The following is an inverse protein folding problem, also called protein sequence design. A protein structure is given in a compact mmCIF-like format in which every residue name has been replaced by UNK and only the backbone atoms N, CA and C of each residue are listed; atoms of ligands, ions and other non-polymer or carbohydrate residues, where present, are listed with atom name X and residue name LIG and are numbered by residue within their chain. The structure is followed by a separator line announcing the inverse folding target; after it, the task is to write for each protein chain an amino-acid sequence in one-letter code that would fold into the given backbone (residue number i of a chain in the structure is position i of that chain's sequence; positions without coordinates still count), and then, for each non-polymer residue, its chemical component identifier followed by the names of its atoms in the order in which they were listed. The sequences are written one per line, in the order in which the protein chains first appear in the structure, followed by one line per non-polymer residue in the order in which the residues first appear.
data_IF_278304407754
#
_entry.id   IF_278304407754
#
_cell.length_a   1.000
_cell.length_b   1.000
_cell.length_c   1.000
_cell.angle_alpha   90.00
_cell.angle_beta   90.00
_cell.angle_gamma   90.00
#
_symmetry.space_group_name_H-M   'P 1'
#
loop_
_entity.id
_entity.type
_entity.pdbx_description
1 polymer ?
#
# COMPACT_ATOMS: atom_id res chain seq x y z
N UNK A 1 10.34 8.85 26.69
CA UNK A 1 10.59 7.40 26.22
C UNK A 1 9.87 6.45 25.48
N UNK A 2 10.51 5.47 24.49
CA UNK A 2 9.66 4.81 23.60
C UNK A 2 9.08 3.38 24.48
N UNK A 3 7.65 3.14 24.18
CA UNK A 3 6.65 2.10 24.96
C UNK A 3 6.12 1.71 23.68
N UNK A 4 6.67 0.15 23.94
CA UNK A 4 5.83 -0.73 22.91
C UNK A 4 4.52 -0.89 22.56
N UNK A 5 3.88 -0.96 21.88
CA UNK A 5 2.64 -0.90 21.57
C UNK A 5 1.97 -2.37 21.94
N UNK A 6 0.85 -2.07 21.42
CA UNK A 6 -0.07 -3.63 21.87
C UNK A 6 -0.86 -3.43 20.31
N UNK A 7 -1.18 -4.46 19.59
CA UNK A 7 -2.34 -4.14 18.61
C UNK A 7 -3.85 -5.33 19.50
N UNK A 8 -4.49 -5.03 18.79
CA UNK A 8 -6.16 -5.30 19.51
C UNK A 8 -5.99 -6.62 20.33
N UNK A 9 -5.27 -7.55 19.92
CA UNK A 9 -5.02 -9.11 20.12
C UNK A 9 -3.53 -9.14 20.85
N UNK A 10 -3.32 -8.19 21.51
CA UNK A 10 -2.56 -7.78 22.70
C UNK A 10 -0.71 -8.41 22.44
N UNK A 11 -0.88 -8.14 21.12
CA UNK A 11 0.62 -8.91 20.35
C UNK A 11 1.87 -7.19 20.57
N UNK A 12 2.71 -7.64 21.24
CA UNK A 12 3.77 -6.29 20.78
C UNK A 12 3.61 -6.03 19.55
N UNK A 13 3.88 -4.84 19.23
CA UNK A 13 4.32 -3.73 18.84
C UNK A 13 5.58 -2.84 18.55
N UNK A 14 6.65 -3.55 18.30
CA UNK A 14 8.52 -2.96 18.88
C UNK A 14 8.68 -2.52 17.62
N UNK A 15 8.58 -1.16 16.98
CA UNK A 15 9.25 -0.91 15.55
C UNK A 15 9.90 0.42 16.00
N UNK A 16 10.88 0.64 16.14
CA UNK A 16 11.71 1.72 16.12
C UNK A 16 11.76 2.31 14.93
N UNK A 17 11.50 3.71 15.46
CA UNK A 17 11.59 5.10 14.26
C UNK A 17 12.92 4.59 13.21
N UNK A 18 12.69 5.10 12.35
CA UNK A 18 13.86 5.31 11.05
C UNK A 18 13.87 4.13 10.35
N UNK A 19 14.94 4.18 9.02
CA UNK A 19 15.09 3.26 8.04
C UNK A 19 15.71 1.98 8.44
N UNK A 20 14.67 0.85 8.17
CA UNK A 20 15.47 -0.91 8.89
C UNK A 20 15.03 -1.72 7.81
N UNK A 21 15.47 -2.71 8.06
CA UNK A 21 15.18 -4.12 7.27
C UNK A 21 14.05 -4.68 7.85
N UNK A 22 13.09 -5.08 7.62
CA UNK A 22 11.99 -6.00 8.19
C UNK A 22 11.87 -7.28 7.98
N UNK A 23 11.71 -8.36 8.52
CA UNK A 23 11.25 -9.54 8.46
C UNK A 23 10.14 -9.73 8.31
N UNK A 24 9.44 -10.80 8.26
CA UNK A 24 7.85 -10.98 7.64
C UNK A 24 7.03 -10.73 9.14
N UNK A 25 7.82 -10.65 10.15
CA UNK A 25 6.73 -10.55 11.43
C UNK A 25 7.12 -9.44 11.89
N UNK A 26 8.02 -8.31 11.56
CA UNK A 26 7.82 -6.92 11.50
C UNK A 26 7.68 -6.52 10.50
N UNK A 27 7.17 -6.88 9.17
CA UNK A 27 6.30 -6.43 8.41
C UNK A 27 4.97 -6.09 8.66
N UNK A 28 4.58 -7.20 9.20
CA UNK A 28 3.14 -7.44 9.93
C UNK A 28 2.75 -6.65 10.50
N UNK A 29 3.52 -7.04 11.69
CA UNK A 29 3.72 -5.05 12.72
C UNK A 29 3.35 -4.22 12.34
N UNK A 30 4.50 -3.72 11.09
CA UNK A 30 4.42 -2.04 10.44
C UNK A 30 3.13 -2.27 10.04
N UNK A 31 2.28 -3.12 9.06
CA UNK A 31 1.64 -2.76 8.18
C UNK A 31 -0.10 -2.91 8.94
N UNK A 32 0.14 -3.29 10.29
CA UNK A 32 -1.11 -3.65 11.27
C UNK A 32 -1.04 -2.29 12.28
N UNK A 33 0.06 -2.02 12.51
CA UNK A 33 0.11 -1.00 13.28
C UNK A 33 -1.40 -0.01 13.60
N UNK A 34 -1.94 0.54 14.50
CA UNK A 34 -2.69 1.79 14.94
C UNK A 34 -2.71 2.09 15.92
N UNK A 35 -2.34 3.57 15.86
CA UNK A 35 -2.89 4.76 16.91
C UNK A 35 -3.81 4.44 17.68
N UNK A 36 -4.45 4.99 18.79
CA UNK A 36 -5.65 5.69 18.78
C UNK A 36 -6.18 6.88 18.57
N UNK A 37 -5.37 7.43 17.94
CA UNK A 37 -5.63 9.01 17.29
C UNK A 37 -6.33 8.63 16.53
N UNK A 38 -6.97 10.21 16.20
CA UNK A 38 -7.84 10.35 15.28
C UNK A 38 -7.11 10.33 13.93
N UNK A 39 -7.95 9.54 12.57
CA UNK A 39 -7.35 9.50 11.34
C UNK A 39 -6.62 8.47 11.11
N UNK A 40 -5.79 7.84 12.37
CA UNK A 40 -4.72 6.28 12.14
C UNK A 40 -5.20 5.48 11.09
N UNK A 41 -6.45 5.38 10.27
CA UNK A 41 -6.71 4.47 9.35
C UNK A 41 -5.96 5.39 7.99
N UNK A 42 -6.09 6.55 8.00
CA UNK A 42 -5.35 6.64 6.60
C UNK A 42 -3.78 6.79 6.69
N UNK A 43 -3.09 6.80 8.26
CA UNK A 43 -1.83 6.52 8.44
C UNK A 43 -1.48 5.11 7.74
N UNK A 44 -2.33 4.39 8.45
CA UNK A 44 -2.45 2.87 8.31
C UNK A 44 -2.48 2.21 6.80
N UNK A 45 -2.96 2.82 5.64
CA UNK A 45 -3.41 3.12 4.46
C UNK A 45 -2.02 3.76 4.32
N UNK A 46 -1.33 4.40 4.26
CA UNK A 46 -0.05 4.91 3.91
C UNK A 46 0.88 4.19 4.30
N UNK A 47 0.87 3.41 5.49
CA UNK A 47 1.96 2.41 5.69
C UNK A 47 2.15 1.00 4.97
N UNK A 48 0.60 0.88 4.55
CA UNK A 48 0.35 -0.15 3.55
C UNK A 48 0.88 0.08 2.32
N UNK A 49 0.54 1.14 1.77
CA UNK A 49 0.99 1.40 0.29
C UNK A 49 2.86 1.39 0.40
N UNK A 50 3.19 1.94 1.07
CA UNK A 50 4.83 2.18 1.71
C UNK A 50 5.08 0.76 1.83
N UNK A 51 4.61 -0.11 2.49
CA UNK A 51 5.33 -1.35 2.50
C UNK A 51 5.07 -2.16 1.14
N UNK A 52 4.03 -2.12 0.57
CA UNK A 52 4.14 -2.33 -0.70
C UNK A 52 4.97 -2.10 -1.79
N UNK A 53 5.12 -0.89 -2.18
CA UNK A 53 6.33 -0.56 -2.86
C UNK A 53 7.73 -0.36 -2.42
N UNK A 54 7.78 -0.72 -1.07
CA UNK A 54 9.15 -1.19 -0.78
C UNK A 54 9.19 -3.13 -1.54
N UNK A 55 8.27 -3.60 -1.07
CA UNK A 55 8.35 -5.00 -1.29
C UNK A 55 8.28 -5.34 -2.89
N UNK A 56 7.84 -4.48 -3.25
CA UNK A 56 7.71 -4.23 -4.85
C UNK A 56 9.07 -4.07 -5.40
N UNK A 57 9.77 -2.94 -5.02
CA UNK A 57 11.23 -2.77 -5.27
C UNK A 57 12.46 -3.52 -4.61
N UNK A 58 12.09 -4.60 -3.78
CA UNK A 58 13.08 -5.85 -3.42
C UNK A 58 12.84 -7.16 -3.97
N UNK A 59 11.56 -7.06 -4.49
CA UNK A 59 11.05 -8.41 -5.14
C UNK A 59 12.20 -8.05 -6.83
N UNK A 60 11.97 -7.03 -7.18
CA UNK A 60 12.27 -6.76 -8.66
C UNK A 60 13.62 -6.68 -9.02
N UNK A 61 14.81 -6.70 -7.49
CA UNK A 61 15.91 -6.29 -7.53
C UNK A 61 16.81 -7.73 -8.22
N UNK A 62 17.87 -7.16 -9.04
CA UNK A 62 18.34 -8.24 -10.29
C UNK A 62 18.67 -9.65 -9.04
N UNK A 63 19.11 -9.57 -8.58
CA UNK A 63 19.76 -10.76 -7.70
C UNK A 63 18.09 -11.41 -6.87
N UNK A 64 17.01 -11.09 -6.81
CA UNK A 64 16.00 -11.46 -6.26
C UNK A 64 15.17 -12.28 -7.43
N UNK A 65 15.57 -12.06 -8.78
CA UNK A 65 14.35 -12.32 -9.75
C UNK A 65 14.46 -13.71 -9.81
N UNK A 66 15.38 -14.57 -9.14
CA UNK A 66 15.58 -15.84 -9.52
C UNK A 66 14.19 -16.66 -8.13
N UNK A 67 14.27 -15.95 -7.32
CA UNK A 67 13.35 -15.93 -5.66
C UNK A 67 11.67 -15.64 -6.56
N UNK A 68 11.51 -15.09 -7.41
CA UNK A 68 10.26 -14.41 -7.79
C UNK A 68 9.13 -15.65 -8.10
N UNK A 69 9.17 -16.32 -8.87
CA UNK A 69 8.07 -17.75 -9.06
C UNK A 69 7.66 -18.20 -7.49
N UNK A 70 8.88 -18.24 -6.82
CA UNK A 70 8.57 -18.70 -5.22
C UNK A 70 7.52 -17.97 -4.40
N UNK A 71 7.82 -16.50 -4.56
CA UNK A 71 7.21 -15.47 -4.15
C UNK A 71 5.79 -15.41 -4.49
N UNK A 72 5.72 -15.37 -5.74
CA UNK A 72 3.99 -15.46 -6.71
C UNK A 72 3.29 -16.85 -6.09
N UNK A 73 4.08 -18.31 -6.02
CA UNK A 73 3.65 -19.50 -5.16
C UNK A 73 2.99 -19.06 -4.25
N UNK A 74 4.03 -18.27 -3.48
CA UNK A 74 3.45 -18.21 -1.88
C UNK A 74 2.04 -16.88 -1.64
N UNK A 75 2.19 -16.01 -2.64
CA UNK A 75 1.35 -15.28 -2.85
C UNK A 75 -0.45 -15.65 -2.77
N UNK A 76 -0.36 -16.49 -3.92
CA UNK A 76 -1.38 -16.98 -4.59
C UNK A 76 -2.31 -18.13 -3.44
N UNK A 77 -1.20 -18.97 -2.30
CA UNK A 77 -1.91 -19.45 -1.15
C UNK A 77 -2.33 -18.83 -0.03
N UNK A 78 -2.57 -17.56 -0.29
CA UNK A 78 -2.67 -16.56 0.67
C UNK A 78 -3.84 -15.37 0.53
N UNK A 79 -4.28 -16.01 -1.42
CA UNK A 79 -4.73 -14.79 -1.80
C UNK A 79 -5.92 -15.22 -2.52
N UNK A 80 -7.21 -14.95 -2.77
CA UNK A 80 -8.26 -15.64 -2.73
C UNK A 80 -9.05 -14.74 -4.44
N UNK A 81 -8.53 -15.10 -5.60
CA UNK A 81 -9.22 -13.92 -6.72
C UNK A 81 -9.71 -14.86 -7.44
N UNK A 82 -11.01 -14.41 -8.20
CA UNK A 82 -11.89 -14.38 -9.11
C UNK A 82 -11.06 -14.39 -10.97
N UNK A 83 -9.89 -13.96 -10.47
CA UNK A 83 -9.10 -13.13 -11.88
C UNK A 83 -8.84 -14.56 -12.73
N UNK A 84 -8.69 -15.14 -13.64
CA UNK A 84 -7.61 -15.80 -14.44
C UNK A 84 -6.77 -15.96 -14.45
N UNK A 85 -5.89 -16.99 -14.35
CA UNK A 85 -4.39 -16.89 -14.19
C UNK A 85 -3.52 -16.31 -15.10
N UNK A 86 -4.03 -16.42 -16.50
CA UNK A 86 -3.70 -15.81 -17.95
C UNK A 86 -3.77 -14.74 -17.82
N UNK A 87 -4.81 -14.06 -16.70
CA UNK A 87 -4.69 -12.72 -17.06
C UNK A 87 -4.42 -11.90 -15.52
N UNK A 88 -3.87 -12.63 -14.69
CA UNK A 88 -3.30 -12.83 -13.58
C UNK A 88 -1.49 -12.43 -13.97
N UNK A 89 -1.36 -13.05 -14.92
CA UNK A 89 0.09 -12.54 -15.74
C UNK A 89 0.12 -11.56 -16.45
N UNK A 90 -0.69 -10.78 -17.24
CA UNK A 90 -0.67 -9.81 -17.55
C UNK A 90 -0.77 -8.73 -16.82
N UNK A 91 -1.88 -8.37 -16.27
CA UNK A 91 -1.58 -8.11 -14.82
C UNK A 91 -0.02 -7.49 -14.10
N UNK A 92 0.31 -8.62 -13.66
CA UNK A 92 1.61 -8.81 -13.18
C UNK A 92 2.74 -7.86 -14.04
N UNK A 93 3.18 -8.20 -15.46
CA UNK A 93 3.79 -7.98 -16.24
C UNK A 93 3.59 -6.50 -16.69
N UNK A 94 2.28 -6.30 -16.64
CA UNK A 94 1.94 -4.37 -17.52
C UNK A 94 2.73 -3.84 -15.91
N UNK A 95 2.15 -4.26 -14.55
CA UNK A 95 2.32 -3.49 -13.54
C UNK A 95 4.11 -3.52 -13.12
N UNK A 96 4.46 -4.32 -13.27
CA UNK A 96 6.36 -4.65 -13.42
C UNK A 96 7.12 -3.35 -14.39
N UNK A 97 5.83 -3.52 -16.01
CA UNK A 97 6.54 -2.25 -16.78
C UNK A 97 6.63 -0.85 -16.22
N UNK A 98 5.48 -0.70 -15.66
CA UNK A 98 4.69 0.41 -15.26
C UNK A 98 5.73 1.32 -14.17
N UNK A 99 5.56 0.11 -12.90
CA UNK A 99 6.59 0.68 -11.67
C UNK A 99 8.07 0.99 -12.43
N UNK A 100 8.90 0.18 -13.58
CA UNK A 100 9.87 0.76 -14.03
C UNK A 100 10.15 1.42 -14.79
N UNK A 101 9.02 1.95 -15.11
CA UNK A 101 8.41 3.46 -16.13
C UNK A 101 8.46 4.37 -15.10
N UNK A 102 8.51 4.33 -14.10
CA UNK A 102 7.78 4.96 -12.81
C UNK A 102 6.35 5.90 -13.32
N UNK A 103 6.04 5.04 -13.91
CA UNK A 103 4.13 5.30 -14.38
C UNK A 103 3.05 4.86 -12.91
N UNK A 104 3.75 3.86 -12.11
CA UNK A 104 2.61 3.49 -11.38
C UNK A 104 2.47 4.56 -10.28
N UNK A 105 1.47 5.32 -10.30
CA UNK A 105 0.91 6.07 -9.05
C UNK A 105 0.06 5.44 -8.45
N UNK A 106 -0.19 5.49 -7.35
CA UNK A 106 -1.05 5.18 -6.04
C UNK A 106 -1.55 6.26 -5.46
N UNK A 107 -2.89 6.67 -5.67
CA UNK A 107 -3.34 7.82 -4.84
C UNK A 107 -4.57 7.39 -3.72
N UNK A 108 -4.82 7.83 -2.60
CA UNK A 108 -5.82 7.20 -1.38
C UNK A 108 -6.80 8.54 -1.53
N UNK A 109 -7.96 7.71 -1.31
CA UNK A 109 -8.91 8.48 -1.75
C UNK A 109 -9.41 9.85 -1.13
N UNK A 110 -9.42 10.87 -1.65
CA UNK A 110 -9.84 12.20 -0.60
C UNK A 110 -10.68 12.60 0.12
N UNK A 111 -10.79 12.44 1.61
CA UNK A 111 -11.91 12.71 2.43
C UNK A 111 -10.96 13.02 4.23
N UNK A 112 -11.73 12.91 5.19
CA UNK A 112 -11.86 13.11 6.44
C UNK A 112 -11.77 12.26 7.44
N UNK A 113 -11.36 11.87 8.65
CA UNK A 113 -12.06 10.78 9.50
C UNK A 113 -13.16 12.57 10.51
N UNK A 114 -14.15 11.30 10.62
CA UNK A 114 -15.21 12.08 11.93
C UNK A 114 -15.88 11.07 12.83
N UNK A 115 -15.96 12.14 13.78
CA UNK A 115 -16.87 11.04 14.40
C UNK A 115 -18.29 10.97 14.86
N UNK A 116 -19.10 10.15 14.58
CA UNK A 116 -20.32 10.33 14.90
C UNK A 116 -20.77 9.30 16.23
N UNK A 117 -21.27 10.20 17.35
CA UNK A 117 -20.81 8.91 18.63
C UNK A 117 -19.75 8.93 18.66
N UNK A 118 -19.37 7.52 19.55
CA UNK A 118 -17.88 6.84 19.74
C UNK A 118 -17.52 5.66 18.67
N UNK A 119 -18.00 6.71 17.04
CA UNK A 119 -17.84 5.23 15.84
C UNK A 119 -17.27 6.34 14.67
N UNK A 120 -15.82 6.15 14.74
CA UNK A 120 -15.13 7.05 13.71
C UNK A 120 -15.28 6.18 12.25
N UNK A 121 -15.80 7.23 11.30
CA UNK A 121 -16.31 7.35 9.96
C UNK A 121 -15.12 7.89 9.41
N UNK A 122 -15.11 7.52 7.76
CA UNK A 122 -14.16 8.09 6.81
C UNK A 122 -15.25 8.78 5.83
N UNK A 123 -14.87 10.24 5.94
CA UNK A 123 -15.86 10.79 5.08
C UNK A 123 -15.52 11.66 3.83
N UNK A 124 -15.83 10.64 2.65
CA UNK A 124 -15.15 11.45 1.33
C UNK A 124 -15.25 12.73 1.02
N UNK A 125 -14.50 12.84 0.33
CA UNK A 125 -14.33 14.62 -0.82
C UNK A 125 -14.84 14.56 -1.56
N UNK A 126 -16.49 14.21 -2.23
CA UNK A 126 -16.57 14.28 -3.51
C UNK A 126 -16.24 15.22 -4.31
N UNK A 127 -16.17 16.23 -4.48
CA UNK A 127 -15.45 17.39 -5.03
C UNK A 127 -14.12 16.84 -5.59
N UNK A 128 -13.51 16.88 -4.37
CA UNK A 128 -12.07 16.08 -5.09
C UNK A 128 -11.60 14.84 -5.41
N UNK A 129 -12.66 13.82 -5.29
CA UNK A 129 -12.46 12.51 -6.10
C UNK A 129 -13.00 12.61 -7.43
N UNK A 130 -14.00 13.62 -7.58
CA UNK A 130 -14.23 13.67 -8.96
C UNK A 130 -13.41 14.92 -9.84
N UNK A 131 -12.52 15.26 -9.39
CA UNK A 131 -11.58 16.00 -9.73
C UNK A 131 -10.53 14.84 -9.82
N UNK A 132 -9.81 14.31 -9.39
CA UNK A 132 -9.13 13.07 -9.74
C UNK A 132 -9.61 11.77 -10.48
N UNK A 133 -10.91 12.05 -10.64
CA UNK A 133 -11.71 11.07 -11.69
C UNK A 133 -11.09 11.98 -13.09
N UNK A 134 -11.88 13.19 -12.95
CA UNK A 134 -11.58 13.96 -14.46
C UNK A 134 -9.59 14.05 -14.68
N UNK A 135 -8.59 13.92 -13.70
CA UNK A 135 -7.77 13.94 -14.41
C UNK A 135 -7.22 12.49 -14.58
N UNK A 136 -7.89 11.33 -14.36
CA UNK A 136 -6.84 10.36 -14.60
C UNK A 136 -7.73 10.12 -15.81
N UNK A 137 -9.20 10.65 -16.74
CA UNK A 137 -9.85 10.47 -17.58
C UNK A 137 -9.00 11.22 -18.69
N UNK A 138 -8.35 12.18 -18.57
CA UNK A 138 -8.20 12.83 -19.27
C UNK A 138 -6.83 12.93 -20.74
N UNK A 139 -7.04 13.23 -21.60
CA UNK A 139 -5.90 12.01 -22.51
C UNK A 139 -4.50 12.60 -22.20
N UNK A 140 -3.57 11.77 -22.03
CA UNK A 140 -2.33 12.56 -21.65
C UNK A 140 -1.95 12.76 -20.16
N UNK A 141 -2.96 12.43 -19.44
CA UNK A 141 -2.81 12.79 -17.69
C UNK A 141 -1.68 11.62 -17.02
N UNK A 142 -1.45 10.78 -17.98
CA UNK A 142 0.18 10.24 -17.28
C UNK A 142 1.17 10.20 -17.71
N UNK A 143 1.11 10.99 -18.71
CA UNK A 143 2.36 11.32 -19.08
C UNK A 143 3.27 12.81 -18.09
N UNK A 144 2.56 13.30 -17.49
CA UNK A 144 3.15 14.62 -16.69
C UNK A 144 2.57 14.15 -15.21
N UNK A 145 2.50 13.22 -14.51
CA UNK A 145 2.30 12.66 -13.25
C UNK A 145 3.22 12.42 -12.99
N UNK A 146 4.88 11.97 -13.42
CA UNK A 146 6.39 11.69 -13.24
C UNK A 146 7.03 12.84 -13.19
N UNK A 147 6.85 13.91 -13.67
CA UNK A 147 8.22 15.13 -13.63
C UNK A 147 7.60 15.73 -12.69
N UNK A 148 6.84 15.98 -11.16
CA UNK A 148 6.63 16.53 -10.33
C UNK A 148 7.07 16.23 -8.60
N UNK A 149 8.22 15.02 -8.51
CA UNK A 149 8.33 15.00 -6.91
C UNK A 149 9.74 14.63 -7.05
#
# INVERSE_FOLDING_TARGET
PYEPWFDEYARVIDLQPGHQVLDGRRAEQYVRFRSDAMGDDLSRIRRQQQFLRAAARRALQPGNLPRLPKLLRTARQHVETNVPLAEQFRLATTAIHSYQAGALITETLPGHAAYVGPISYFLPDFQQIERLRSAWQAPGAMDNAGAGR
#
